data_IF_847985388229
#
_entry.id   IF_847985388229
#
_cell.length_a   1.000
_cell.length_b   1.000
_cell.length_c   1.000
_cell.angle_alpha   90.00
_cell.angle_beta   90.00
_cell.angle_gamma   90.00
#
_symmetry.space_group_name_H-M   'P 1'
#
loop_
_entity.id
_entity.type
_entity.pdbx_description
1 polymer ?
#
# COMPACT_ATOMS: atom_id res chain seq x y z
N UNK A 1 -6.37 35.85 -64.01
CA UNK A 1 -5.63 36.41 -62.74
C UNK A 1 -6.34 37.07 -61.76
N UNK A 2 -7.32 37.67 -62.26
CA UNK A 2 -8.59 38.58 -60.66
C UNK A 2 -8.81 37.42 -60.25
N UNK A 3 -9.55 36.40 -60.60
CA UNK A 3 -10.35 35.30 -60.07
C UNK A 3 -9.72 34.29 -59.07
N UNK A 4 -7.93 34.24 -59.16
CA UNK A 4 -7.12 33.48 -58.26
C UNK A 4 -7.26 34.31 -57.34
N UNK A 5 -6.81 35.74 -57.61
CA UNK A 5 -6.43 36.56 -56.14
C UNK A 5 -7.91 36.84 -55.24
N UNK A 6 -8.91 36.82 -56.08
CA UNK A 6 -9.97 36.78 -55.45
C UNK A 6 -10.23 35.59 -54.26
N UNK A 7 -9.95 35.00 -55.15
CA UNK A 7 -10.04 33.31 -54.40
C UNK A 7 -9.23 32.72 -53.33
N UNK A 8 -7.92 33.79 -53.28
CA UNK A 8 -6.59 33.69 -52.36
C UNK A 8 -7.08 34.81 -51.19
N UNK A 9 -7.53 35.38 -51.18
CA UNK A 9 -8.20 36.50 -50.20
C UNK A 9 -9.23 36.11 -49.41
N UNK A 10 -10.03 35.24 -50.19
CA UNK A 10 -11.24 34.67 -49.29
C UNK A 10 -10.94 33.33 -48.65
N UNK A 11 -9.90 32.66 -48.95
CA UNK A 11 -9.26 31.82 -48.28
C UNK A 11 -8.75 31.85 -47.38
N UNK A 12 -7.78 33.13 -46.95
CA UNK A 12 -7.15 33.65 -46.02
C UNK A 12 -7.96 34.50 -45.26
N UNK A 13 -9.37 35.30 -45.16
CA UNK A 13 -9.59 35.76 -44.33
C UNK A 13 -10.67 34.49 -44.00
N UNK A 14 -11.18 33.30 -44.69
CA UNK A 14 -11.50 32.36 -43.98
C UNK A 14 -10.67 31.24 -43.02
N UNK A 15 -9.43 31.41 -43.11
CA UNK A 15 -8.30 30.75 -42.33
C UNK A 15 -8.33 31.50 -41.37
N UNK A 16 -8.56 33.41 -41.30
CA UNK A 16 -8.32 34.01 -40.36
C UNK A 16 -9.81 34.13 -39.28
N UNK A 17 -10.93 33.72 -40.59
CA UNK A 17 -11.99 33.80 -39.06
C UNK A 17 -11.98 32.57 -38.46
N UNK A 18 -11.51 31.08 -38.97
CA UNK A 18 -11.28 30.49 -38.04
C UNK A 18 -9.90 30.12 -37.08
N UNK A 19 -9.38 31.08 -37.36
CA UNK A 19 -8.20 31.20 -36.10
C UNK A 19 -8.60 32.10 -35.22
N UNK A 20 -9.73 33.03 -35.31
CA UNK A 20 -10.21 33.37 -34.16
C UNK A 20 -11.29 32.81 -33.22
N UNK A 21 -12.03 31.51 -34.02
CA UNK A 21 -13.24 31.23 -33.15
C UNK A 21 -12.31 29.82 -32.76
N UNK A 22 -11.32 29.65 -32.12
CA UNK A 22 -10.39 28.65 -31.37
C UNK A 22 -9.96 29.52 -30.30
N UNK A 23 -11.17 30.61 -29.83
CA UNK A 23 -10.71 30.50 -28.36
C UNK A 23 -11.58 29.43 -27.03
N UNK A 24 -10.32 28.69 -27.07
CA UNK A 24 -11.47 27.56 -26.35
C UNK A 24 -11.59 28.34 -24.94
N UNK A 25 -12.96 28.87 -24.48
CA UNK A 25 -13.39 29.03 -23.42
C UNK A 25 -12.70 28.15 -22.24
N UNK A 26 -11.62 28.75 -21.18
CA UNK A 26 -11.36 28.19 -19.99
C UNK A 26 -12.96 27.99 -19.29
N UNK A 27 -12.79 26.44 -19.04
CA UNK A 27 -14.18 26.42 -17.76
C UNK A 27 -13.03 26.87 -16.65
N UNK A 28 -13.58 27.64 -16.16
CA UNK A 28 -13.20 28.06 -14.70
C UNK A 28 -14.02 27.05 -13.82
N UNK A 29 -13.43 26.25 -13.74
CA UNK A 29 -13.82 25.43 -12.12
C UNK A 29 -14.07 26.52 -10.83
N UNK A 30 -14.68 26.38 -10.27
CA UNK A 30 -14.46 26.89 -8.51
C UNK A 30 -13.87 25.53 -7.71
N UNK A 31 -12.79 25.83 -7.87
CA UNK A 31 -11.96 25.11 -6.67
C UNK A 31 -11.97 25.23 -5.08
N UNK A 32 -12.45 26.09 -4.78
CA UNK A 32 -12.86 26.92 -3.47
C UNK A 32 -14.29 27.21 -2.61
N UNK A 33 -14.01 27.01 -1.44
CA UNK A 33 -15.03 27.55 -0.48
C UNK A 33 -14.57 28.57 0.85
N UNK A 34 -15.24 29.71 0.77
CA UNK A 34 -14.93 30.99 1.46
C UNK A 34 -15.78 30.74 2.61
N UNK A 35 -15.96 31.54 3.97
CA UNK A 35 -16.76 31.50 4.70
C UNK A 35 -18.19 31.73 4.34
N UNK A 36 -18.15 32.95 3.60
CA UNK A 36 -19.91 33.29 2.90
C UNK A 36 -20.42 32.03 1.99
N UNK A 37 -19.49 30.81 1.29
CA UNK A 37 -19.61 30.05 0.39
C UNK A 37 -20.40 28.57 1.34
N UNK A 38 -21.34 27.87 0.51
CA UNK A 38 -22.27 27.19 1.01
C UNK A 38 -22.24 26.02 -0.06
N UNK A 39 -22.03 24.82 0.16
CA UNK A 39 -22.49 23.64 -0.59
C UNK A 39 -23.55 22.94 0.16
N UNK A 40 -24.26 22.72 -1.26
CA UNK A 40 -25.72 22.13 -0.48
C UNK A 40 -25.83 20.84 -2.03
N UNK A 41 -26.46 20.10 -1.26
CA UNK A 41 -26.88 18.45 -1.45
C UNK A 41 -28.36 18.82 -2.75
N UNK A 42 -29.19 19.95 -3.28
CA UNK A 42 -30.05 20.03 -4.25
C UNK A 42 -29.39 19.76 -5.43
N UNK A 43 -29.85 18.67 -6.79
CA UNK A 43 -29.98 18.52 -7.80
C UNK A 43 -29.67 19.70 -9.13
N UNK A 44 -28.39 20.25 -8.66
CA UNK A 44 -27.96 21.05 -9.67
C UNK A 44 -26.44 20.38 -9.67
N UNK A 45 -26.24 19.39 -10.81
CA UNK A 45 -24.95 19.30 -11.69
C UNK A 45 -23.85 20.31 -11.02
N UNK A 46 -24.30 21.73 -11.01
CA UNK A 46 -23.46 22.63 -10.95
C UNK A 46 -23.26 22.89 -9.52
N UNK A 47 -23.50 22.43 -8.50
CA UNK A 47 -22.63 22.73 -7.04
C UNK A 47 -21.84 21.76 -6.40
N UNK A 48 -20.80 21.20 -7.42
CA UNK A 48 -19.50 20.46 -7.27
C UNK A 48 -18.46 21.48 -7.03
N UNK A 49 -17.47 21.63 -5.76
CA UNK A 49 -16.43 21.56 -6.06
C UNK A 49 -15.55 21.13 -6.94
N UNK A 50 -14.95 22.03 -8.17
CA UNK A 50 -14.22 20.91 -8.66
C UNK A 50 -12.80 21.27 -9.19
N UNK A 51 -11.63 20.51 -8.88
CA UNK A 51 -9.94 21.07 -8.71
C UNK A 51 -10.10 21.94 -9.90
N UNK A 52 -8.65 23.06 -10.34
CA UNK A 52 -8.50 23.80 -11.38
C UNK A 52 -8.50 22.88 -12.83
N UNK A 53 -8.07 21.61 -12.75
CA UNK A 53 -8.09 20.68 -14.09
C UNK A 53 -8.96 19.84 -14.10
N UNK A 54 -10.13 19.81 -13.34
CA UNK A 54 -11.34 19.21 -13.33
C UNK A 54 -11.10 17.60 -13.23
N UNK A 55 -9.65 18.03 -12.81
CA UNK A 55 -9.46 15.94 -12.07
C UNK A 55 -10.42 15.51 -11.43
N UNK A 56 -10.43 16.60 -10.02
CA UNK A 56 -11.55 15.61 -9.18
C UNK A 56 -12.39 16.97 -8.65
N UNK A 57 -13.38 16.15 -8.00
CA UNK A 57 -14.77 16.68 -7.83
C UNK A 57 -15.42 16.73 -6.28
N UNK A 58 -15.98 17.55 -5.38
CA UNK A 58 -16.03 17.52 -4.16
C UNK A 58 -17.82 17.69 -4.06
N UNK A 59 -18.77 16.98 -3.59
CA UNK A 59 -20.25 17.27 -3.65
C UNK A 59 -20.85 15.96 -2.52
N UNK A 60 -22.06 16.42 -2.37
CA UNK A 60 -22.91 15.40 -2.05
C UNK A 60 -23.50 14.10 -3.41
N UNK A 61 -23.95 13.23 -3.10
CA UNK A 61 -24.21 12.15 -3.52
C UNK A 61 -25.26 11.43 -3.16
N UNK A 62 -26.21 10.61 -3.89
CA UNK A 62 -26.80 9.53 -3.35
C UNK A 62 -26.45 8.08 -4.41
N UNK A 63 -26.42 7.10 -3.85
CA UNK A 63 -26.06 5.81 -3.89
C UNK A 63 -27.30 5.50 -5.07
N UNK A 64 -28.54 5.82 -4.69
CA UNK A 64 -29.60 5.43 -5.61
C UNK A 64 -29.72 5.43 -7.21
N UNK A 65 -29.07 6.70 -7.57
CA UNK A 65 -28.86 7.57 -8.82
C UNK A 65 -27.71 7.26 -9.55
N UNK A 66 -26.55 6.35 -9.02
CA UNK A 66 -25.37 6.72 -10.23
C UNK A 66 -25.62 5.13 -11.17
N UNK A 67 -26.57 4.55 -11.42
CA UNK A 67 -27.14 3.48 -12.32
C UNK A 67 -27.54 3.97 -13.69
N UNK A 68 -27.62 5.36 -13.56
CA UNK A 68 -28.27 5.69 -15.26
C UNK A 68 -27.60 6.83 -15.88
N UNK A 69 -26.44 7.46 -15.90
CA UNK A 69 -25.71 8.44 -16.60
C UNK A 69 -24.33 7.73 -17.41
N UNK A 70 -23.74 8.26 -18.10
CA UNK A 70 -22.90 7.93 -19.52
C UNK A 70 -21.15 8.45 -18.68
N UNK A 71 -21.66 8.57 -17.35
CA UNK A 71 -20.26 8.78 -16.76
C UNK A 71 -20.10 8.10 -15.18
N UNK A 72 -18.70 6.70 -15.49
CA UNK A 72 -18.61 6.25 -14.33
C UNK A 72 -18.23 7.45 -13.41
N UNK A 73 -18.85 7.28 -12.33
CA UNK A 73 -18.22 8.04 -11.07
C UNK A 73 -17.24 7.46 -9.71
N UNK A 74 -16.43 7.40 -9.87
CA UNK A 74 -15.50 6.92 -9.20
C UNK A 74 -15.23 7.63 -7.38
N UNK A 75 -15.77 6.91 -6.48
CA UNK A 75 -15.78 7.38 -4.91
C UNK A 75 -13.98 7.36 -4.59
N UNK A 76 -12.88 7.79 -4.09
CA UNK A 76 -12.27 8.11 -3.33
C UNK A 76 -11.86 8.52 -2.19
N UNK A 77 -12.90 9.48 -1.59
CA UNK A 77 -12.76 9.51 -0.29
C UNK A 77 -14.21 10.22 -0.44
N UNK A 78 -14.62 10.03 1.07
CA UNK A 78 -15.74 10.07 1.60
C UNK A 78 -15.78 10.85 3.68
N UNK A 79 -16.19 12.13 3.27
CA UNK A 79 -16.06 12.88 4.94
C UNK A 79 -16.94 11.94 5.93
N UNK A 80 -18.31 11.67 5.65
CA UNK A 80 -19.16 10.94 6.93
C UNK A 80 -19.49 9.37 6.50
N UNK A 81 -18.40 8.65 6.35
CA UNK A 81 -18.46 7.61 6.01
C UNK A 81 -19.77 6.53 6.85
N UNK A 82 -19.93 6.77 7.87
CA UNK A 82 -20.93 5.94 8.89
C UNK A 82 -21.86 6.89 9.73
N UNK A 83 -22.05 8.23 9.21
CA UNK A 83 -22.87 9.23 9.63
C UNK A 83 -23.81 9.77 8.53
N UNK A 84 -24.14 9.04 7.81
CA UNK A 84 -25.04 9.20 6.52
C UNK A 84 -26.15 10.41 6.97
N UNK A 85 -26.60 11.06 6.21
CA UNK A 85 -27.77 12.07 6.07
C UNK A 85 -28.88 11.63 5.51
N UNK A 86 -30.01 11.69 6.59
CA UNK A 86 -31.27 10.75 6.28
C UNK A 86 -32.09 11.09 5.22
N UNK A 87 -33.02 12.53 5.79
CA UNK A 87 -33.53 12.81 5.70
C UNK A 87 -34.19 14.04 4.80
N UNK A 88 -33.74 15.37 5.03
CA UNK A 88 -34.00 16.40 4.61
C UNK A 88 -33.14 17.66 3.84
N UNK A 89 -31.63 17.93 4.13
CA UNK A 89 -31.05 18.26 3.50
C UNK A 89 -29.64 18.46 3.86
N UNK A 90 -28.32 18.42 2.98
CA UNK A 90 -27.14 18.17 3.28
C UNK A 90 -26.59 19.85 3.18
N UNK A 91 -25.52 19.65 4.06
CA UNK A 91 -24.82 21.34 3.79
C UNK A 91 -23.53 21.34 4.27
N UNK A 92 -22.28 21.62 3.11
CA UNK A 92 -21.13 21.85 3.78
C UNK A 92 -20.64 23.22 3.41
N UNK A 93 -20.04 23.90 4.82
CA UNK A 93 -19.76 25.34 4.79
C UNK A 93 -18.49 25.33 5.92
N UNK A 94 -18.28 26.80 5.78
CA UNK A 94 -16.84 26.89 7.07
C UNK A 94 -17.43 27.27 8.23
N UNK A 95 -17.44 27.42 9.35
CA UNK A 95 -18.17 27.68 10.53
C UNK A 95 -17.50 29.01 10.85
N UNK A 96 -17.85 29.71 12.36
CA UNK A 96 -17.03 30.65 13.07
C UNK A 96 -15.83 30.26 13.48
N UNK A 97 -15.63 29.23 13.70
CA UNK A 97 -14.30 28.97 14.49
C UNK A 97 -13.03 28.64 13.15
N UNK A 98 -13.59 28.69 12.17
CA UNK A 98 -12.84 28.48 10.59
C UNK A 98 -12.34 26.57 9.88
N UNK A 99 -13.32 26.33 10.99
CA UNK A 99 -13.59 24.84 10.69
C UNK A 99 -14.46 24.54 9.42
N UNK A 100 -14.10 23.70 8.58
CA UNK A 100 -15.16 22.73 7.68
C UNK A 100 -16.24 21.97 8.34
N UNK A 101 -17.01 22.08 8.40
CA UNK A 101 -18.34 21.60 8.88
C UNK A 101 -19.34 20.82 7.81
N UNK A 102 -20.18 19.73 8.15
CA UNK A 102 -21.23 18.73 7.09
C UNK A 102 -22.21 18.90 8.73
N UNK A 103 -23.16 19.93 7.81
CA UNK A 103 -24.71 19.43 8.43
C UNK A 103 -25.77 18.79 8.37
N UNK A 104 -26.41 18.46 8.88
CA UNK A 104 -27.68 17.80 8.38
C UNK A 104 -28.79 19.48 8.98
N UNK A 105 -29.89 19.31 7.66
CA UNK A 105 -30.66 20.21 8.12
C UNK A 105 -32.38 19.66 7.80
N UNK A 106 -32.50 20.04 9.06
CA UNK A 106 -33.57 19.75 9.33
C UNK A 106 -34.98 20.61 9.22
N UNK A 107 -36.12 20.76 8.10
CA UNK A 107 -37.33 21.56 7.71
C UNK A 107 -36.53 23.33 8.22
N UNK A 108 -35.38 23.68 7.22
CA UNK A 108 -34.68 24.87 7.36
C UNK A 108 -34.51 25.31 8.79
N UNK A 109 -34.61 24.76 9.82
CA UNK A 109 -34.74 25.55 11.33
C UNK A 109 -33.62 24.64 12.24
N UNK A 110 -33.28 23.76 12.14
CA UNK A 110 -32.22 22.74 12.84
C UNK A 110 -31.24 22.11 11.94
N UNK A 111 -30.09 22.98 12.58
CA UNK A 111 -28.90 21.98 12.21
C UNK A 111 -28.40 21.32 13.59
N UNK A 112 -27.58 20.41 12.86
CA UNK A 112 -27.13 19.37 13.24
C UNK A 112 -25.61 18.93 12.88
N UNK A 113 -24.21 19.13 13.60
CA UNK A 113 -22.97 18.63 13.41
C UNK A 113 -23.27 17.35 12.85
N UNK A 114 -22.90 16.37 11.87
CA UNK A 114 -22.74 15.33 11.06
C UNK A 114 -20.90 14.95 11.21
N UNK A 115 -20.20 16.04 10.80
CA UNK A 115 -18.93 15.65 10.95
C UNK A 115 -18.41 17.31 10.64
N UNK A 116 -17.20 17.61 10.61
CA UNK A 116 -16.35 18.46 10.87
C UNK A 116 -14.86 18.07 11.22
N UNK A 117 -14.01 19.14 10.48
CA UNK A 117 -12.43 19.29 10.21
C UNK A 117 -12.33 19.73 11.66
N UNK A 118 -11.02 18.75 12.34
CA UNK A 118 -10.18 19.08 13.33
C UNK A 118 -8.94 19.81 13.33
N UNK A 119 -8.92 21.29 13.38
CA UNK A 119 -7.64 22.07 13.62
C UNK A 119 -7.68 22.95 14.48
N UNK A 120 -5.96 22.68 14.99
CA UNK A 120 -5.74 23.31 16.52
C UNK A 120 -6.01 24.59 16.14
N UNK A 121 -5.13 25.18 15.49
CA UNK A 121 -4.95 26.70 14.70
C UNK A 121 -6.14 27.26 13.57
N UNK A 122 -6.32 28.31 14.23
CA UNK A 122 -7.12 29.30 13.58
C UNK A 122 -6.63 29.82 12.21
N UNK A 123 -7.41 30.17 10.80
CA UNK A 123 -6.74 31.24 9.90
C UNK A 123 -7.45 32.11 10.20
N UNK A 124 -6.55 33.16 10.09
CA UNK A 124 -7.29 34.64 9.90
C UNK A 124 -8.72 34.91 8.75
N UNK A 125 -8.14 34.11 7.77
CA UNK A 125 -9.11 33.98 6.83
C UNK A 125 -8.81 32.55 6.02
N UNK A 126 -10.06 31.71 6.65
CA UNK A 126 -10.23 30.46 6.11
C UNK A 126 -10.62 30.06 4.85
N UNK A 127 -9.82 29.29 4.43
CA UNK A 127 -10.25 29.00 2.96
C UNK A 127 -10.07 27.48 2.72
N UNK A 128 -11.03 26.56 2.25
CA UNK A 128 -11.05 25.57 1.94
C UNK A 128 -10.81 25.46 0.61
N UNK A 129 -10.07 24.23 -0.37
CA UNK A 129 -9.13 24.58 -1.63
C UNK A 129 -9.16 22.55 -1.96
N UNK A 130 -9.80 22.47 -2.96
CA UNK A 130 -9.91 21.23 -3.52
C UNK A 130 -8.66 21.12 -4.26
N UNK A 131 -7.48 20.65 -4.14
CA UNK A 131 -6.30 20.20 -5.07
C UNK A 131 -6.60 19.48 -6.23
N UNK A 132 -5.44 19.87 -7.32
CA UNK A 132 -5.48 18.90 -8.30
C UNK A 132 -5.18 17.30 -8.35
N UNK A 133 -4.52 17.14 -7.02
CA UNK A 133 -4.18 15.92 -6.85
C UNK A 133 -5.25 15.38 -6.25
N UNK A 134 -6.10 16.29 -5.75
CA UNK A 134 -7.69 15.67 -4.87
C UNK A 134 -7.43 15.84 -3.41
N UNK A 135 -6.36 16.56 -3.16
CA UNK A 135 -6.11 16.80 -1.65
C UNK A 135 -7.67 17.99 -1.10
N UNK A 136 -8.04 17.79 -0.23
CA UNK A 136 -8.78 18.57 0.24
C UNK A 136 -8.29 19.74 1.19
N UNK A 137 -7.90 20.70 1.70
CA UNK A 137 -7.55 21.21 2.39
C UNK A 137 -7.85 22.49 2.73
N UNK A 138 -7.69 23.00 4.24
CA UNK A 138 -8.15 24.27 5.22
C UNK A 138 -6.65 25.14 5.36
N UNK A 139 -6.72 26.40 4.71
CA UNK A 139 -5.52 27.06 4.50
C UNK A 139 -5.95 28.83 4.84
N UNK A 140 -5.39 29.15 5.27
CA UNK A 140 -5.62 30.57 5.55
C UNK A 140 -5.34 31.04 3.86
N UNK A 141 -6.60 32.26 3.47
CA UNK A 141 -6.17 32.25 2.17
C UNK A 141 -5.33 33.37 2.01
N UNK A 142 -4.14 34.11 2.72
CA UNK A 142 -3.09 34.90 2.73
C UNK A 142 -1.60 34.05 2.78
N UNK A 143 -1.76 32.77 3.04
CA UNK A 143 -1.05 31.52 3.42
C UNK A 143 -1.07 30.63 1.83
N UNK A 144 -0.06 31.37 0.94
CA UNK A 144 0.31 30.19 -0.27
C UNK A 144 1.13 29.24 -0.16
N UNK A 145 1.96 29.16 1.19
CA UNK A 145 2.96 27.86 1.38
C UNK A 145 1.97 26.79 1.68
N UNK A 146 2.56 25.49 0.41
CA UNK A 146 1.51 24.72 0.66
C UNK A 146 1.97 23.29 1.92
N UNK A 147 2.93 23.85 2.72
CA UNK A 147 3.04 23.05 3.95
C UNK A 147 2.35 23.57 5.34
N UNK A 148 1.72 24.35 5.22
CA UNK A 148 1.55 24.81 6.23
C UNK A 148 -0.19 24.70 6.56
N UNK A 149 -0.83 24.18 5.86
CA UNK A 149 -2.16 23.42 6.06
C UNK A 149 -2.39 23.26 6.90
N UNK A 150 -3.71 23.78 7.66
CA UNK A 150 -4.51 23.72 8.80
C UNK A 150 -5.21 22.26 8.81
N UNK A 151 -5.25 21.59 7.79
CA UNK A 151 -6.24 20.69 7.88
C UNK A 151 -6.20 19.67 6.11
N UNK A 152 -6.01 18.47 5.96
CA UNK A 152 -5.84 17.69 4.98
C UNK A 152 -6.46 16.46 4.92
N UNK A 153 -7.32 16.46 3.53
CA UNK A 153 -7.99 14.98 4.01
C UNK A 153 -7.12 13.75 3.45
N UNK A 154 -5.58 14.29 2.70
CA UNK A 154 -4.92 13.09 2.38
C UNK A 154 -4.46 12.64 4.02
N UNK A 155 -4.35 13.10 5.28
CA UNK A 155 -4.42 12.37 6.51
C UNK A 155 -5.79 11.34 6.96
N UNK A 156 -6.41 11.69 6.21
CA UNK A 156 -7.39 10.94 6.13
C UNK A 156 -8.35 10.21 5.55
N UNK A 157 -7.66 9.11 5.01
CA UNK A 157 -7.87 8.27 3.66
C UNK A 157 -9.33 7.35 4.60
N UNK A 158 -9.90 6.94 3.25
CA UNK A 158 -11.12 6.01 3.26
C UNK A 158 -10.47 4.35 2.68
N UNK A 159 -11.09 3.95 1.40
CA UNK A 159 -10.15 2.92 1.13
C UNK A 159 -9.42 3.17 0.16
N UNK A 160 -9.16 4.28 -0.51
CA UNK A 160 -8.59 4.62 -1.37
C UNK A 160 -7.17 5.29 -1.30
N UNK A 161 -6.37 4.97 -1.79
CA UNK A 161 -4.96 6.08 -1.91
C UNK A 161 -4.59 6.60 -3.43
N UNK A 162 -4.89 7.82 -3.51
CA UNK A 162 -4.43 9.04 -4.59
C UNK A 162 -2.53 9.01 -4.65
N UNK A 163 -2.30 8.90 -5.77
CA UNK A 163 -0.83 9.71 -6.16
C UNK A 163 -0.62 10.99 -5.12
N UNK A 164 0.39 10.77 -4.40
CA UNK A 164 0.82 12.08 -3.09
C UNK A 164 0.45 12.09 -1.96
N UNK A 165 -0.83 10.61 -1.55
CA UNK A 165 -1.05 10.37 -0.47
C UNK A 165 0.53 9.66 -0.04
N UNK A 166 0.30 9.73 1.65
CA UNK A 166 1.15 9.06 2.27
C UNK A 166 0.40 7.61 2.74
N UNK A 167 0.76 6.85 2.51
CA UNK A 167 0.05 5.42 3.25
C UNK A 167 0.97 4.99 4.73
N UNK A 168 0.62 5.39 5.63
CA UNK A 168 1.59 4.80 7.23
C UNK A 168 1.62 6.20 7.90
N UNK A 169 2.96 6.15 9.05
CA UNK A 169 2.83 7.43 10.18
C UNK A 169 3.73 7.97 9.74
N UNK A 170 2.98 8.85 10.43
CA UNK A 170 3.78 10.60 10.88
C UNK A 170 4.02 10.29 12.32
N UNK A 171 5.29 10.03 12.60
CA UNK A 171 6.01 10.12 13.93
C UNK A 171 5.67 10.95 14.99
N UNK A 172 6.02 11.83 14.67
CA UNK A 172 6.08 13.25 14.94
C UNK A 172 4.27 13.73 15.77
N UNK A 173 3.39 13.07 15.00
CA UNK A 173 2.44 13.48 15.30
C UNK A 173 1.13 12.32 15.71
N UNK A 174 2.08 11.22 15.94
CA UNK A 174 1.53 9.68 16.72
C UNK A 174 0.09 9.03 15.61
N UNK A 175 0.26 9.95 14.35
CA UNK A 175 -0.78 9.59 13.12
C UNK A 175 -0.61 8.21 11.88
N UNK A 176 -1.22 6.94 12.39
CA UNK A 176 -1.29 6.06 11.22
C UNK A 176 -1.99 6.61 9.82
N UNK A 177 -1.97 6.64 9.02
CA UNK A 177 -2.84 6.85 7.92
C UNK A 177 -2.85 5.85 7.44
N UNK A 178 -3.79 4.96 7.14
CA UNK A 178 -4.05 3.38 7.09
C UNK A 178 -5.87 3.84 6.10
N UNK A 179 -6.15 2.59 5.09
CA UNK A 179 -6.87 2.59 4.10
C UNK A 179 -7.86 1.62 4.86
N UNK A 180 -9.42 2.01 5.16
CA UNK A 180 -9.92 0.88 5.39
C UNK A 180 -11.72 0.33 4.42
N UNK A 181 -11.42 -0.61 4.04
CA UNK A 181 -12.59 -0.63 2.94
C UNK A 181 -14.22 -0.35 3.42
N UNK A 182 -14.81 -0.35 2.44
CA UNK A 182 -16.00 -0.16 2.38
C UNK A 182 -16.68 -1.24 2.80
N UNK A 183 -18.23 -1.28 3.92
CA UNK A 183 -18.73 -2.39 4.26
C UNK A 183 -19.35 -3.11 3.43
N UNK A 184 -19.78 -2.82 2.00
CA UNK A 184 -20.01 -3.26 1.19
C UNK A 184 -20.36 -2.47 -0.13
N UNK A 185 -19.94 -2.61 -1.75
CA UNK A 185 -20.19 -2.38 -2.82
C UNK A 185 -21.52 -0.98 -2.60
N UNK A 186 -22.25 -0.72 -1.53
CA UNK A 186 -23.19 0.06 -1.76
C UNK A 186 -23.29 1.15 -0.34
N UNK A 187 -22.13 0.31 0.67
CA UNK A 187 -22.57 0.61 1.81
C UNK A 187 -20.75 1.62 2.52
N UNK A 188 -20.61 2.72 2.40
CA UNK A 188 -19.25 3.62 2.35
C UNK A 188 -18.86 3.15 4.03
N UNK A 189 -19.85 2.65 5.13
CA UNK A 189 -19.00 3.08 6.25
C UNK A 189 -17.78 2.21 6.51
N UNK A 190 -17.19 1.90 7.57
CA UNK A 190 -16.08 1.49 7.78
C UNK A 190 -16.39 -0.17 7.40
N UNK A 191 -15.81 -0.98 6.74
CA UNK A 191 -15.72 -2.30 6.42
C UNK A 191 -14.63 -3.30 7.32
N UNK A 192 -14.62 -4.85 7.21
CA UNK A 192 -14.18 -5.47 8.35
C UNK A 192 -12.33 -5.25 7.73
N UNK A 193 -12.32 -4.76 6.39
CA UNK A 193 -10.53 -5.18 5.94
C UNK A 193 -9.85 -3.58 6.06
N UNK A 194 -8.43 -3.78 6.77
CA UNK A 194 -7.98 -2.55 6.94
C UNK A 194 -6.44 -2.69 6.16
N UNK A 195 -5.54 -1.69 5.90
CA UNK A 195 -4.44 -1.89 5.24
C UNK A 195 -3.57 -0.58 5.90
N UNK A 196 -2.58 -1.28 6.22
CA UNK A 196 -1.87 0.29 6.53
C UNK A 196 -0.14 -0.35 7.16
N UNK A 197 0.81 0.45 7.26
CA UNK A 197 2.09 0.01 8.30
C UNK A 197 2.16 -0.46 9.49
N UNK A 198 2.73 -1.29 9.87
CA UNK A 198 2.56 -1.70 10.91
C UNK A 198 3.92 -1.55 11.47
N UNK A 199 4.25 -1.50 12.91
CA UNK A 199 5.51 -1.88 13.49
C UNK A 199 5.25 -2.06 14.74
N UNK A 200 6.38 -2.28 15.95
CA UNK A 200 6.21 -1.88 17.22
C UNK A 200 7.60 -1.21 17.20
N UNK A 201 7.80 0.20 17.82
CA UNK A 201 8.72 1.24 17.80
C UNK A 201 9.84 0.75 18.73
N UNK A 202 8.79 0.08 20.15
CA UNK A 202 9.38 0.30 21.32
C UNK A 202 10.36 -0.80 21.89
N UNK A 203 10.09 -2.09 21.11
CA UNK A 203 10.88 -3.47 20.34
C UNK A 203 11.56 -3.11 18.89
N UNK A 204 11.98 -1.68 18.01
CA UNK A 204 12.58 -1.71 16.92
C UNK A 204 12.29 -2.73 16.26
N UNK A 205 10.67 -3.41 15.95
CA UNK A 205 10.39 -4.15 14.94
C UNK A 205 10.63 -3.74 13.66
N UNK A 206 11.28 -4.07 12.64
CA UNK A 206 10.68 -3.53 11.47
C UNK A 206 9.26 -2.95 10.60
N UNK A 207 8.90 -1.75 9.78
CA UNK A 207 8.00 -1.78 9.38
C UNK A 207 7.43 -2.72 7.97
N UNK A 208 6.34 -3.05 8.33
CA UNK A 208 5.63 -3.80 6.93
C UNK A 208 3.82 -3.31 6.87
N UNK A 209 3.67 -3.77 5.41
CA UNK A 209 2.68 -3.21 5.31
C UNK A 209 1.53 -4.60 5.14
N UNK A 210 0.60 -4.55 6.18
CA UNK A 210 -0.44 -5.62 6.57
C UNK A 210 -1.87 -5.31 6.04
N UNK A 211 -2.47 -6.24 6.05
CA UNK A 211 -3.42 -6.12 5.63
C UNK A 211 -4.23 -6.99 6.33
N UNK A 212 -5.42 -6.81 7.39
CA UNK A 212 -6.36 -7.20 8.10
C UNK A 212 -7.89 -7.89 7.92
N UNK A 213 -8.24 -8.60 8.64
CA UNK A 213 -9.95 -8.44 8.61
C UNK A 213 -9.77 -8.96 10.12
N UNK A 214 -10.32 -7.38 10.82
CA UNK A 214 -10.74 -7.06 12.05
C UNK A 214 -9.43 -7.43 12.02
N UNK A 215 -9.14 -8.11 13.93
CA UNK A 215 -7.94 -8.28 14.36
C UNK A 215 -7.02 -9.18 13.56
N UNK A 216 -7.31 -10.21 12.89
CA UNK A 216 -6.28 -11.33 12.35
C UNK A 216 -5.72 -11.07 11.14
N UNK A 217 -4.61 -11.01 10.78
CA UNK A 217 -3.26 -10.83 9.51
C UNK A 217 -4.38 -11.21 8.99
N UNK A 218 -4.70 -10.87 7.47
CA UNK A 218 -5.02 -11.53 6.27
C UNK A 218 -4.48 -11.88 5.02
N UNK A 219 -3.27 -10.78 4.91
CA UNK A 219 -2.06 -11.01 3.87
C UNK A 219 -0.78 -9.91 4.40
N UNK A 220 0.13 -10.40 4.13
CA UNK A 220 1.34 -9.38 4.27
C UNK A 220 1.72 -8.89 2.77
N UNK A 221 1.95 -7.54 2.40
CA UNK A 221 1.99 -7.26 1.40
C UNK A 221 3.71 -7.09 1.32
N UNK A 222 4.67 -7.33 2.42
CA UNK A 222 6.14 -7.38 2.39
C UNK A 222 6.56 -6.13 3.37
N UNK A 223 7.93 -5.70 2.80
CA UNK A 223 9.16 -4.76 3.23
C UNK A 223 9.26 -3.48 1.78
N UNK A 224 10.63 -3.18 2.08
CA UNK A 224 11.07 -3.11 0.51
C UNK A 224 11.36 -3.77 -0.53
N UNK A 225 10.64 -4.90 -0.37
CA UNK A 225 10.67 -6.18 -1.07
C UNK A 225 10.03 -6.12 -2.26
N UNK A 226 8.91 -6.04 -1.63
CA UNK A 226 7.91 -5.84 -2.90
C UNK A 226 7.87 -4.24 -3.45
N UNK A 227 8.64 -3.40 -3.19
CA UNK A 227 8.69 -1.68 -4.68
C UNK A 227 9.97 -2.30 -5.28
N UNK A 228 10.94 -2.54 -4.61
CA UNK A 228 12.23 -2.50 -5.03
C UNK A 228 12.61 -3.54 -6.30
N UNK A 229 11.05 -4.36 -6.55
CA UNK A 229 10.75 -5.21 -7.65
C UNK A 229 10.53 -3.86 -9.28
N UNK A 230 10.08 -2.90 -9.02
CA UNK A 230 9.58 -1.88 -9.86
C UNK A 230 10.02 -0.82 -9.89
N UNK A 231 11.40 -1.14 -11.12
CA UNK A 231 12.08 0.14 -11.35
C UNK A 231 11.12 1.01 -12.59
N UNK A 232 10.29 1.79 -12.18
CA UNK A 232 9.69 3.17 -12.68
C UNK A 232 8.24 2.96 -12.31
N UNK A 233 7.82 2.46 -11.22
CA UNK A 233 6.70 2.27 -10.48
C UNK A 233 5.63 3.46 -9.97
N UNK A 234 6.78 4.23 -9.91
CA UNK A 234 6.40 6.11 -9.20
C UNK A 234 5.92 5.80 -7.81
N UNK A 235 6.29 4.69 -7.00
CA UNK A 235 5.78 4.26 -6.02
C UNK A 235 7.61 3.99 -5.06
N UNK A 236 7.55 4.94 -3.98
CA UNK A 236 8.43 5.05 -3.06
C UNK A 236 8.09 4.89 -1.32
N UNK A 237 9.21 4.31 -0.61
CA UNK A 237 8.64 3.94 0.81
C UNK A 237 9.89 4.62 1.51
N UNK A 238 9.80 5.13 2.37
CA UNK A 238 10.11 6.15 3.15
C UNK A 238 10.12 5.51 4.96
N UNK A 239 11.04 5.47 5.24
CA UNK A 239 11.93 5.03 6.82
C UNK A 239 12.94 6.14 6.91
N UNK A 240 12.63 6.92 8.24
CA UNK A 240 13.47 7.91 9.08
C UNK A 240 12.49 7.34 10.43
N UNK A 241 13.25 8.97 11.23
CA UNK A 241 13.11 8.87 12.66
C UNK A 241 12.08 9.84 12.80
N UNK A 242 11.34 10.64 11.34
CA UNK A 242 10.02 11.66 11.75
C UNK A 242 8.96 10.75 11.16
N UNK A 243 9.28 9.90 9.82
CA UNK A 243 7.47 9.25 9.28
C UNK A 243 8.58 8.00 8.65
N UNK A 244 7.26 7.30 8.22
CA UNK A 244 7.55 5.49 8.08
C UNK A 244 5.98 5.72 7.19
N UNK A 245 6.85 5.36 5.48
CA UNK A 245 5.30 5.68 4.41
C UNK A 245 5.48 4.81 3.06
N UNK A 246 4.64 4.72 2.44
CA UNK A 246 4.50 4.08 1.07
C UNK A 246 3.70 5.27 0.50
N UNK A 247 4.64 5.96 -0.92
CA UNK A 247 4.00 6.94 -1.51
C UNK A 247 3.88 6.80 -2.96
N UNK A 248 2.73 6.83 -3.80
CA UNK A 248 2.97 7.39 -5.50
C UNK A 248 3.23 8.65 -5.67
N UNK A 249 4.43 8.72 -5.87
CA UNK A 249 5.25 10.24 -6.34
C UNK A 249 4.75 10.55 -8.00
N UNK A 250 4.63 9.55 -8.84
CA UNK A 250 4.15 10.29 -10.31
C UNK A 250 2.80 10.96 -10.04
N UNK A 251 3.22 12.10 -10.15
CA UNK A 251 2.18 13.33 -9.85
C UNK A 251 1.16 13.76 -10.90
N UNK A 252 1.75 13.29 -12.42
CA UNK A 252 0.81 12.51 -13.10
C UNK A 252 0.41 11.35 -14.06
N UNK A 253 0.28 10.66 -12.57
CA UNK A 253 -0.59 9.49 -12.95
C UNK A 253 -1.97 9.87 -12.41
N UNK A 254 -3.06 9.21 -12.95
CA UNK A 254 -4.43 9.69 -12.81
C UNK A 254 -4.89 7.92 -12.84
N UNK A 255 -4.40 7.34 -11.50
CA UNK A 255 -4.68 5.99 -10.87
C UNK A 255 -5.32 6.02 -9.28
N UNK A 256 -5.37 5.07 -8.86
CA UNK A 256 -5.57 5.20 -7.08
C UNK A 256 -5.19 3.23 -6.58
N UNK A 257 -5.30 2.85 -5.44
CA UNK A 257 -4.78 1.98 -5.01
C UNK A 257 -6.08 1.72 -4.24
N UNK A 258 -7.04 0.52 -4.18
CA UNK A 258 -7.86 0.86 -3.85
C UNK A 258 -8.36 -0.92 -2.41
N UNK A 259 -8.32 -0.92 -1.43
CA UNK A 259 -9.19 -1.71 -0.74
C UNK A 259 -10.39 -2.33 -0.65
N UNK A 260 -10.79 -2.97 -1.03
CA UNK A 260 -12.15 -3.55 -1.28
C UNK A 260 -12.86 -4.16 -0.53
N UNK A 261 -14.02 -4.35 -0.33
CA UNK A 261 -15.08 -4.97 0.76
C UNK A 261 -14.67 -6.29 1.28
N UNK A 262 -14.22 -7.23 0.11
CA UNK A 262 -13.56 -8.87 0.07
C UNK A 262 -12.27 -8.35 0.70
N UNK A 263 -11.38 -7.37 0.89
CA UNK A 263 -10.14 -7.55 1.03
C UNK A 263 -9.28 -7.44 0.10
N UNK A 264 -9.38 -7.63 -1.25
CA UNK A 264 -8.37 -7.56 -2.23
C UNK A 264 -8.11 -5.90 -2.40
N UNK A 265 -6.88 -5.98 -2.84
CA UNK A 265 -6.04 -4.00 -3.14
C UNK A 265 -6.05 -4.74 -4.74
N UNK A 266 -6.44 -3.34 -5.03
CA UNK A 266 -6.32 -2.79 -6.07
C UNK A 266 -5.80 -1.87 -7.01
N UNK A 267 -5.19 -1.87 -8.51
CA UNK A 267 -4.88 -0.56 -8.66
C UNK A 267 -5.61 -0.41 -10.00
N UNK A 268 -6.09 0.96 -9.59
CA UNK A 268 -6.96 1.06 -11.28
C UNK A 268 -6.04 2.34 -11.49
N UNK A 269 -5.70 2.17 -13.05
CA UNK A 269 -5.72 3.29 -14.06
C UNK A 269 -6.12 3.79 -14.83
N UNK A 270 -6.60 4.93 -14.79
CA UNK A 270 -7.51 5.62 -15.64
C UNK A 270 -7.74 6.18 -16.98
N UNK A 271 -6.10 6.54 -17.25
CA UNK A 271 -5.48 6.76 -18.60
C UNK A 271 -4.87 5.81 -19.30
N UNK A 272 -5.06 4.40 -18.85
CA UNK A 272 -4.80 3.11 -19.60
C UNK A 272 -6.17 2.65 -19.43
N UNK A 273 -7.06 2.99 -18.90
CA UNK A 273 -7.77 1.68 -18.57
C UNK A 273 -7.69 0.01 -17.90
N UNK A 274 -6.81 0.23 -17.25
CA UNK A 274 -6.09 -0.67 -16.83
C UNK A 274 -6.39 -0.67 -15.55
N UNK A 275 -6.49 -1.82 -14.95
CA UNK A 275 -7.30 -3.06 -13.82
C UNK A 275 -6.20 -4.22 -13.64
N UNK A 276 -5.04 -4.01 -12.31
CA UNK A 276 -5.08 -5.44 -11.59
C UNK A 276 -5.07 -5.37 -10.20
N UNK A 277 -5.12 -6.26 -10.12
CA UNK A 277 -5.30 -7.05 -8.94
C UNK A 277 -3.45 -7.33 -7.60
N UNK A 278 -3.49 -6.08 -7.24
CA UNK A 278 -2.25 -6.28 -6.37
C UNK A 278 -1.68 -7.44 -5.43
N UNK A 279 -2.95 -7.44 -4.42
CA UNK A 279 -3.20 -8.55 -3.28
C UNK A 279 -4.22 -8.77 -2.93
N UNK A 280 -4.52 -10.33 -2.44
CA UNK A 280 -3.68 -11.11 -2.44
C UNK A 280 -4.02 -11.53 -4.36
N UNK A 281 -3.03 -11.99 -4.59
CA UNK A 281 -2.48 -12.56 -5.97
C UNK A 281 -2.47 -14.30 -6.13
N UNK A 282 -2.46 -14.79 -5.02
CA UNK A 282 -2.12 -16.52 -5.08
C UNK A 282 -2.78 -16.67 -3.85
N UNK A 283 -2.53 -18.13 -3.54
CA UNK A 283 -2.69 -18.92 -1.90
C UNK A 283 -1.44 -18.69 -1.22
N UNK A 284 -0.23 -18.32 -1.82
CA UNK A 284 1.05 -18.30 -1.16
C UNK A 284 0.95 -17.00 -0.17
N UNK A 285 -0.39 -15.98 -0.81
CA UNK A 285 -0.38 -14.08 -0.30
C UNK A 285 -1.24 -15.01 1.37
N UNK A 286 -1.94 -15.62 1.22
CA UNK A 286 -2.83 -15.81 2.46
C UNK A 286 -1.76 -15.82 3.67
N UNK A 287 -1.51 -15.46 4.94
CA UNK A 287 -0.70 -15.26 6.15
C UNK A 287 -0.64 -16.74 6.91
N UNK A 288 0.14 -17.25 6.58
CA UNK A 288 1.26 -18.28 7.20
C UNK A 288 0.74 -19.76 6.37
N UNK A 289 -0.14 -19.69 5.41
CA UNK A 289 -0.72 -20.55 4.42
C UNK A 289 0.62 -21.86 4.61
N UNK A 290 1.54 -21.74 4.62
CA UNK A 290 2.76 -22.38 4.92
C UNK A 290 3.12 -22.25 6.47
N UNK A 291 3.23 -23.19 7.02
CA UNK A 291 3.72 -23.01 8.55
C UNK A 291 5.43 -22.57 8.72
N UNK A 292 5.18 -22.60 10.01
CA UNK A 292 6.90 -21.88 10.56
C UNK A 292 8.01 -22.76 9.92
N UNK A 293 9.01 -21.95 9.61
CA UNK A 293 10.39 -22.20 9.22
C UNK A 293 10.22 -23.12 7.45
N UNK A 294 9.35 -22.89 7.15
CA UNK A 294 8.87 -23.60 5.77
C UNK A 294 8.62 -22.19 4.27
N UNK A 295 8.37 -22.05 3.16
CA UNK A 295 8.32 -21.21 2.50
C UNK A 295 7.94 -21.62 1.39
N UNK A 296 6.61 -20.89 0.77
CA UNK A 296 5.74 -21.32 -0.27
C UNK A 296 6.00 -20.73 -1.51
N UNK A 297 5.78 -21.48 -2.87
CA UNK A 297 6.16 -21.32 -4.32
C UNK A 297 5.32 -22.18 -4.79
N UNK A 298 4.10 -21.25 -5.47
CA UNK A 298 3.72 -21.85 -6.25
C UNK A 298 3.81 -22.34 -7.92
N UNK A 299 5.58 -21.79 -8.45
CA UNK A 299 5.79 -22.28 -9.55
C UNK A 299 6.54 -23.79 -9.77
N UNK A 300 7.00 -24.01 -8.29
CA UNK A 300 7.59 -25.64 -8.21
C UNK A 300 6.51 -26.85 -7.92
N UNK A 301 4.90 -26.51 -8.34
CA UNK A 301 4.27 -27.53 -8.22
C UNK A 301 4.45 -28.45 -9.42
N UNK A 302 5.00 -29.39 -8.83
CA UNK A 302 4.94 -30.35 -9.23
C UNK A 302 4.36 -32.13 -9.11
N UNK A 303 4.54 -32.85 -9.87
CA UNK A 303 3.92 -34.52 -9.32
C UNK A 303 5.09 -34.58 -8.11
N UNK A 304 6.13 -34.44 -7.86
CA UNK A 304 7.43 -34.57 -6.31
C UNK A 304 7.30 -33.10 -5.14
N UNK A 305 6.43 -32.34 -5.70
CA UNK A 305 6.67 -31.06 -4.88
C UNK A 305 5.72 -30.49 -4.77
N UNK A 306 4.91 -30.39 -3.83
CA UNK A 306 3.95 -29.04 -3.08
C UNK A 306 4.17 -27.67 -3.40
N UNK A 307 3.07 -26.93 -2.40
CA UNK A 307 3.26 -25.28 -2.85
C UNK A 307 4.59 -25.05 -1.71
N UNK A 308 4.24 -25.92 -0.31
CA UNK A 308 5.35 -25.85 0.67
C UNK A 308 5.99 -26.39 0.69
N UNK A 309 7.11 -25.70 1.22
CA UNK A 309 8.99 -26.91 1.37
C UNK A 309 9.84 -26.33 2.28
N UNK A 310 10.06 -27.06 3.04
CA UNK A 310 11.27 -26.35 4.16
C UNK A 310 12.23 -25.85 3.96
N UNK A 311 12.74 -25.09 4.25
CA UNK A 311 13.85 -24.16 4.83
C UNK A 311 15.14 -25.38 4.62
N UNK A 312 16.48 -24.76 3.68
CA UNK A 312 17.45 -25.82 4.26
C UNK A 312 17.92 -25.71 5.83
N UNK A 313 18.13 -27.16 6.14
CA UNK A 313 17.99 -27.27 7.49
C UNK A 313 17.35 -27.27 8.54
N UNK A 314 15.66 -27.35 8.06
CA UNK A 314 14.73 -28.18 8.57
C UNK A 314 13.62 -29.58 7.99
N UNK A 315 12.90 -30.28 8.41
CA UNK A 315 12.14 -30.53 7.76
C UNK A 315 10.95 -31.01 8.39
N UNK A 316 9.88 -31.51 7.63
CA UNK A 316 8.40 -30.90 8.08
C UNK A 316 7.51 -31.50 9.13
N UNK A 317 7.28 -31.10 10.09
CA UNK A 317 7.06 -32.12 11.16
C UNK A 317 5.72 -33.26 11.16
N UNK A 318 4.47 -32.60 10.50
CA UNK A 318 3.76 -33.46 9.92
C UNK A 318 3.38 -33.47 8.41
N UNK A 319 3.65 -34.90 7.31
CA UNK A 319 3.78 -34.86 6.27
C UNK A 319 2.26 -34.34 5.58
N UNK A 320 1.37 -34.24 6.53
CA UNK A 320 0.19 -34.46 5.76
C UNK A 320 -0.57 -32.48 6.09
N UNK A 321 0.04 -32.38 7.24
CA UNK A 321 -0.13 -30.86 7.75
C UNK A 321 0.64 -29.73 7.70
N UNK A 322 0.82 -28.85 6.88
CA UNK A 322 1.74 -28.11 6.52
C UNK A 322 1.85 -26.98 7.38
N UNK A 323 0.25 -26.76 7.78
CA UNK A 323 0.20 -25.30 9.00
C UNK A 323 0.93 -25.55 10.28
N UNK A 324 1.66 -26.86 10.40
CA UNK A 324 2.64 -27.27 11.85
C UNK A 324 3.75 -26.99 11.42
N UNK A 325 4.65 -26.27 10.06
CA UNK A 325 5.46 -26.03 9.71
C UNK A 325 6.60 -27.17 9.56
N UNK A 326 7.55 -26.85 9.93
CA UNK A 326 9.35 -27.42 10.02
C UNK A 326 9.86 -27.18 11.62
N UNK A 327 10.41 -28.52 11.63
CA UNK A 327 11.51 -28.11 12.59
C UNK A 327 12.81 -28.32 12.42
N UNK A 328 13.94 -27.86 13.43
CA UNK A 328 15.20 -28.14 12.81
C UNK A 328 16.00 -29.32 12.99
N UNK A 329 16.86 -29.63 12.03
CA UNK A 329 17.38 -30.95 11.81
C UNK A 329 18.57 -31.14 13.16
N UNK A 330 19.27 -30.18 13.68
CA UNK A 330 20.00 -29.74 14.60
C UNK A 330 19.44 -29.10 15.83
N UNK A 331 20.83 -29.44 16.68
CA UNK A 331 20.55 -28.49 18.29
C UNK A 331 20.81 -27.32 18.08
N UNK A 332 20.10 -26.67 18.85
CA UNK A 332 20.51 -25.49 19.45
C UNK A 332 21.73 -25.06 20.03
N UNK A 333 22.37 -26.12 20.96
CA UNK A 333 23.22 -26.01 21.74
C UNK A 333 24.69 -25.76 21.08
N UNK A 334 24.89 -25.40 19.47
CA UNK A 334 25.98 -25.80 19.19
C UNK A 334 26.28 -23.91 18.08
N UNK A 335 25.98 -22.83 19.16
CA UNK A 335 25.97 -21.83 18.56
C UNK A 335 27.20 -21.15 17.88
N UNK A 336 28.27 -21.90 18.44
CA UNK A 336 29.99 -21.24 18.43
C UNK A 336 30.93 -22.02 17.77
N UNK A 337 30.17 -23.15 17.03
CA UNK A 337 31.13 -24.37 16.31
C UNK A 337 31.43 -23.69 14.87
N UNK A 338 32.85 -22.89 14.52
CA UNK A 338 33.79 -22.57 13.84
C UNK A 338 33.35 -22.91 12.04
N UNK A 339 32.95 -24.38 12.34
CA UNK A 339 33.50 -25.44 10.95
C UNK A 339 31.69 -25.80 10.11
N UNK A 340 31.12 -24.71 10.14
CA UNK A 340 29.73 -25.23 8.96
C UNK A 340 29.34 -23.90 8.28
N UNK A 341 28.92 -23.77 6.95
CA UNK A 341 27.89 -22.79 6.10
C UNK A 341 26.97 -22.97 7.49
N UNK A 342 27.01 -21.08 8.07
CA UNK A 342 26.27 -20.89 9.11
C UNK A 342 24.89 -20.36 8.47
N UNK A 343 24.97 -19.56 7.33
CA UNK A 343 24.02 -18.87 6.75
C UNK A 343 23.61 -19.47 5.24
N UNK A 344 22.51 -19.40 4.37
CA UNK A 344 22.25 -19.95 3.31
C UNK A 344 21.27 -18.60 2.78
N UNK A 345 22.17 -17.87 1.78
CA UNK A 345 21.04 -17.16 0.95
C UNK A 345 20.20 -17.51 0.37
N UNK A 346 19.05 -16.72 0.29
CA UNK A 346 17.79 -16.48 -0.19
C UNK A 346 17.65 -15.04 -1.19
N UNK A 347 17.31 -15.82 -2.09
CA UNK A 347 17.15 -14.12 -3.37
C UNK A 347 15.67 -14.37 -3.58
N UNK A 348 15.17 -13.25 -4.10
CA UNK A 348 13.42 -13.09 -4.79
C UNK A 348 12.53 -13.41 -3.89
N UNK A 349 12.31 -13.44 -2.14
CA UNK A 349 11.64 -13.88 -1.52
C UNK A 349 10.92 -12.75 -0.36
N UNK A 350 9.42 -13.16 -0.19
CA UNK A 350 9.13 -11.91 0.63
C UNK A 350 9.35 -12.83 2.31
N UNK A 351 10.56 -11.74 2.90
CA UNK A 351 11.15 -11.59 3.95
C UNK A 351 10.26 -12.13 5.01
N UNK A 352 10.54 -12.93 6.07
CA UNK A 352 9.61 -13.29 7.16
C UNK A 352 8.94 -12.55 8.44
N UNK A 353 7.90 -12.83 8.14
CA UNK A 353 7.25 -11.73 9.62
C UNK A 353 7.63 -11.47 10.61
N UNK A 354 7.96 -9.69 10.48
CA UNK A 354 9.13 -9.17 11.32
C UNK A 354 8.43 -8.95 12.88
N UNK A 355 7.33 -9.64 13.45
CA UNK A 355 7.06 -9.12 14.94
C UNK A 355 7.99 -9.82 15.65
N UNK A 356 8.77 -11.18 15.21
CA UNK A 356 9.39 -11.29 16.28
C UNK A 356 10.78 -10.82 15.24
N UNK A 357 11.41 -9.50 15.01
CA UNK A 357 12.83 -9.33 14.51
C UNK A 357 12.97 -7.43 15.30
N UNK A 358 14.59 -7.39 15.06
CA UNK A 358 15.33 -6.63 15.92
C UNK A 358 16.01 -5.34 14.09
N UNK A 359 15.30 -3.85 14.15
CA UNK A 359 15.94 -3.12 13.51
C UNK A 359 17.19 -2.67 14.40
N UNK A 360 18.54 -3.21 13.51
CA UNK A 360 19.85 -2.68 13.69
C UNK A 360 20.73 -1.42 12.75
N UNK A 361 21.50 -0.77 13.64
CA UNK A 361 22.33 -0.14 12.42
C UNK A 361 23.36 -0.59 12.13
N UNK A 362 23.73 -0.59 10.72
CA UNK A 362 24.58 -1.53 10.32
C UNK A 362 25.47 -0.61 9.27
N UNK A 363 26.87 -1.12 9.24
CA UNK A 363 27.92 -0.03 7.97
C UNK A 363 27.64 -0.96 6.80
N UNK A 364 27.66 -1.78 6.95
CA UNK A 364 27.74 -3.07 5.73
C UNK A 364 27.25 -4.53 5.94
N UNK A 365 26.43 -5.35 5.24
CA UNK A 365 26.24 -7.05 5.05
C UNK A 365 27.02 -7.55 6.17
N UNK A 366 28.29 -7.57 6.19
CA UNK A 366 29.12 -8.39 7.19
C UNK A 366 28.88 -7.94 8.24
N UNK A 367 28.52 -7.00 8.89
CA UNK A 367 28.55 -5.98 10.53
C UNK A 367 27.27 -6.98 10.81
N UNK A 368 26.32 -6.84 9.69
CA UNK A 368 24.79 -7.24 9.87
C UNK A 368 24.75 -8.98 9.95
N UNK A 369 25.55 -9.60 9.51
CA UNK A 369 26.01 -10.80 9.67
C UNK A 369 26.61 -11.28 10.51
N UNK A 370 27.87 -10.40 11.04
CA UNK A 370 28.68 -10.93 12.47
C UNK A 370 27.89 -10.97 14.11
N UNK A 371 26.40 -9.28 13.55
CA UNK A 371 25.39 -8.79 14.40
C UNK A 371 24.86 -10.77 14.86
N UNK A 372 24.29 -11.09 13.77
CA UNK A 372 23.21 -12.65 14.01
C UNK A 372 24.28 -13.30 14.59
N UNK A 373 25.37 -13.59 14.32
CA UNK A 373 26.70 -14.72 14.59
C UNK A 373 27.16 -14.55 16.27
N UNK A 374 26.80 -13.35 16.33
CA UNK A 374 27.16 -13.09 17.67
C UNK A 374 25.59 -13.61 19.01
N UNK A 375 24.67 -13.57 18.40
CA UNK A 375 23.49 -13.99 19.51
C UNK A 375 23.21 -15.27 18.65
N UNK A 376 23.07 -15.87 19.35
CA UNK A 376 22.27 -17.44 19.42
C UNK A 376 21.37 -17.59 19.11
N UNK A 377 20.10 -16.62 19.33
CA UNK A 377 18.66 -16.43 19.30
C UNK A 377 18.51 -15.89 17.75
N UNK A 378 19.43 -15.65 16.70
CA UNK A 378 18.75 -15.45 15.87
C UNK A 378 18.74 -16.02 14.79
N UNK A 379 17.94 -16.14 14.07
CA UNK A 379 17.65 -17.35 12.94
C UNK A 379 18.08 -16.98 11.54
N UNK A 380 17.87 -15.63 10.95
CA UNK A 380 18.05 -15.06 10.08
C UNK A 380 18.12 -13.55 10.17
N UNK A 381 18.99 -12.79 8.81
CA UNK A 381 19.20 -11.78 8.70
C UNK A 381 19.06 -11.49 7.31
N UNK A 382 18.84 -9.49 7.28
CA UNK A 382 18.54 -9.12 6.37
C UNK A 382 19.37 -7.92 6.24
N UNK A 383 19.59 -6.81 5.29
CA UNK A 383 19.73 -5.96 5.09
C UNK A 383 19.51 -4.95 3.81
N UNK A 384 19.45 -4.05 4.09
CA UNK A 384 19.09 -2.93 3.01
C UNK A 384 19.52 -1.47 3.27
N UNK A 385 19.69 -0.96 2.32
CA UNK A 385 20.67 0.24 2.08
C UNK A 385 19.51 1.14 1.34
N UNK A 386 20.06 3.08 1.16
CA UNK A 386 18.77 3.62 0.15
C UNK A 386 19.07 3.35 -1.10
N UNK A 387 17.98 2.88 -1.92
CA UNK A 387 18.08 2.78 -3.57
C UNK A 387 16.57 3.16 -4.20
N UNK A 388 16.99 4.00 -5.10
CA UNK A 388 15.67 4.32 -6.05
C UNK A 388 14.73 4.59 -5.33
N UNK A 389 13.65 3.49 -4.88
CA UNK A 389 12.05 3.47 -4.46
C UNK A 389 12.18 3.17 -3.00
N UNK A 390 13.45 3.11 -2.20
CA UNK A 390 13.61 2.62 -0.87
C UNK A 390 14.57 4.12 -0.36
N UNK A 391 14.01 4.80 0.72
CA UNK A 391 14.69 5.90 1.36
C UNK A 391 14.67 5.69 3.05
N UNK A 392 16.19 5.11 3.17
CA UNK A 392 16.09 4.99 4.61
C UNK A 392 17.17 5.81 4.37
N UNK A 393 17.20 6.12 5.72
CA UNK A 393 18.05 7.05 6.62
C UNK A 393 19.67 6.48 6.97
N UNK A 394 20.10 5.24 6.91
CA UNK A 394 21.25 4.78 7.33
C UNK A 394 20.79 3.16 6.62
N UNK A 395 21.94 2.60 6.50
CA UNK A 395 21.86 1.09 5.97
C UNK A 395 20.98 0.29 7.72
N UNK A 396 20.05 -0.42 7.04
CA UNK A 396 19.41 -0.94 8.11
C UNK A 396 19.33 -2.68 8.00
N UNK A 397 19.35 -2.91 9.01
CA UNK A 397 20.23 -4.51 9.03
C UNK A 397 18.77 -4.72 10.39
N UNK A 398 18.40 -6.06 9.60
CA UNK A 398 16.77 -6.74 10.56
C UNK A 398 17.10 -8.25 10.62
N UNK A 399 17.55 -8.01 11.87
CA UNK A 399 17.39 -9.83 12.52
C UNK A 399 16.21 -10.58 12.76
N UNK A 400 16.35 -11.78 12.80
CA UNK A 400 14.84 -12.45 13.11
C UNK A 400 15.63 -12.95 13.92
N UNK A 401 14.43 -13.65 15.06
CA UNK A 401 14.70 -14.53 16.14
C UNK A 401 13.46 -15.15 16.22
N UNK A 402 13.80 -17.27 16.76
CA UNK A 402 12.41 -17.88 17.09
C UNK A 402 12.11 -18.30 15.49
N UNK A 403 10.76 -18.72 15.69
CA UNK A 403 10.13 -19.15 14.42
C UNK A 403 9.88 -18.31 13.20
N UNK A 404 10.81 -18.70 12.11
CA UNK A 404 10.30 -17.43 10.93
C UNK A 404 9.13 -18.33 9.63
N UNK A 405 8.25 -16.85 10.06
CA UNK A 405 6.57 -17.31 9.43
C UNK A 405 6.41 -16.48 8.27
N UNK A 406 5.74 -16.86 7.30
CA UNK A 406 4.91 -16.04 5.97
C UNK A 406 5.97 -15.86 5.43
N UNK A 407 6.88 -16.77 4.46
CA UNK A 407 8.34 -16.54 3.79
C UNK A 407 7.15 -17.34 2.55
N UNK A 408 7.46 -16.47 1.09
CA UNK A 408 6.98 -17.04 0.12
C UNK A 408 8.54 -16.68 -1.29
N UNK A 409 8.24 -17.40 -1.83
CA UNK A 409 9.24 -17.10 -3.22
C UNK A 409 8.33 -16.16 -3.84
N UNK A 410 9.19 -14.70 -4.56
CA UNK A 410 8.16 -13.89 -5.42
C UNK A 410 8.13 -14.35 -6.88
N UNK A 411 7.01 -14.43 -7.66
CA UNK A 411 7.13 -14.74 -9.05
C UNK A 411 8.14 -13.87 -9.59
N UNK A 412 9.55 -14.61 -10.64
CA UNK A 412 10.28 -14.61 -11.68
C UNK A 412 9.55 -13.11 -12.45
N UNK A 413 10.76 -12.10 -12.34
CA UNK A 413 9.88 -10.96 -13.31
C UNK A 413 9.08 -9.58 -12.15
N UNK A 414 8.50 -10.46 -10.51
CA UNK A 414 8.20 -9.53 -9.62
C UNK A 414 9.49 -8.95 -8.82
N UNK A 415 10.61 -8.73 -9.60
CA UNK A 415 11.62 -8.08 -9.09
C UNK A 415 12.08 -8.31 -7.85
N UNK A 416 11.96 -9.33 -6.76
CA UNK A 416 12.69 -9.75 -5.81
C UNK A 416 14.10 -9.77 -5.90
N UNK A 417 15.02 -9.45 -6.72
CA UNK A 417 16.05 -9.59 -6.78
C UNK A 417 17.36 -8.85 -6.21
N UNK A 418 16.61 -7.88 -5.17
CA UNK A 418 17.36 -7.36 -4.17
C UNK A 418 17.51 -8.16 -2.98
N UNK A 419 16.50 -8.97 -2.99
CA UNK A 419 15.97 -8.86 -1.09
C UNK A 419 17.17 -10.10 -0.91
N UNK A 420 18.13 -9.59 -0.08
CA UNK A 420 19.34 -10.54 0.70
C UNK A 420 18.50 -11.36 1.70
N UNK A 421 17.56 -12.68 2.03
CA UNK A 421 17.76 -12.94 3.27
C UNK A 421 18.75 -14.13 3.20
N UNK A 422 19.11 -14.08 4.63
CA UNK A 422 20.19 -15.21 4.89
C UNK A 422 19.60 -15.83 6.28
N UNK A 423 18.97 -17.33 6.24
CA UNK A 423 18.67 -17.67 7.14
C UNK A 423 19.58 -19.14 7.75
N UNK A 424 19.68 -18.81 8.80
CA UNK A 424 20.36 -20.27 9.54
C UNK A 424 20.25 -22.12 8.73
N UNK A 425 21.17 -22.14 8.66
CA UNK A 425 21.02 -23.77 7.38
C UNK A 425 21.86 -24.55 7.85
N UNK A 426 22.62 -24.73 9.05
CA UNK A 426 22.72 -25.64 10.03
C UNK A 426 22.31 -27.26 9.72
N UNK A 427 23.22 -27.69 9.38
CA UNK A 427 22.98 -29.08 9.21
C UNK A 427 23.56 -30.08 10.59
N UNK A 428 23.17 -31.43 10.59
CA UNK A 428 23.83 -32.81 11.54
C UNK A 428 24.39 -33.56 10.66
N UNK A 429 26.06 -33.58 10.30
CA UNK A 429 26.77 -34.81 9.93
C UNK A 429 26.35 -36.18 9.77
N UNK A 430 26.40 -36.43 10.99
CA UNK A 430 25.84 -37.50 11.32
C UNK A 430 24.68 -38.26 10.52
N UNK A 431 23.80 -36.96 10.54
CA UNK A 431 22.20 -36.92 10.09
C UNK A 431 22.36 -37.33 8.53
N UNK A 432 23.22 -36.54 8.14
CA UNK A 432 23.49 -36.40 6.71
C UNK A 432 23.53 -37.85 5.99
N UNK A 433 24.78 -38.34 6.82
CA UNK A 433 25.47 -39.30 6.08
C UNK A 433 23.97 -40.55 6.27
N UNK A 434 23.08 -40.79 7.22
CA UNK A 434 22.44 -41.24 7.51
C UNK A 434 20.86 -41.28 6.48
N UNK A 435 20.93 -40.10 5.93
CA UNK A 435 20.29 -39.74 4.80
C UNK A 435 20.75 -40.42 3.64
N UNK A 436 21.92 -39.80 3.35
CA UNK A 436 22.50 -40.35 1.98
C UNK A 436 22.66 -41.86 2.05
N UNK A 437 22.80 -42.73 3.29
CA UNK A 437 22.77 -44.24 3.12
C UNK A 437 21.80 -45.01 2.75
N UNK A 438 20.58 -43.65 3.47
CA UNK A 438 18.72 -44.50 3.34
C UNK A 438 18.79 -44.24 1.43
N UNK A 439 18.70 -43.35 0.79
CA UNK A 439 18.89 -42.96 -0.47
C UNK A 439 19.28 -44.22 -1.53
N UNK A 440 20.69 -44.68 -0.74
CA UNK A 440 21.58 -45.38 -1.60
C UNK A 440 20.61 -46.46 -1.65
N UNK A 441 20.33 -47.09 -0.31
CA UNK A 441 19.47 -48.34 -0.43
C UNK A 441 18.59 -48.62 -0.77
N UNK A 442 17.65 -47.57 -0.58
CA UNK A 442 16.25 -47.33 -1.70
C UNK A 442 16.63 -47.32 -3.13
N UNK A 443 17.89 -46.97 -3.79
CA UNK A 443 18.46 -46.83 -5.19
C UNK A 443 18.60 -48.32 -5.25
N UNK A 444 19.24 -48.74 -4.38
CA UNK A 444 19.85 -50.40 -4.71
C UNK A 444 18.44 -50.97 -4.75
N UNK A 445 17.64 -51.09 -3.76
CA UNK A 445 16.34 -51.56 -4.00
C UNK A 445 15.27 -51.84 -4.77
N UNK A 446 15.60 -50.59 -5.60
CA UNK A 446 14.61 -50.34 -6.98
C UNK A 446 15.65 -50.35 -8.16
N UNK A 447 17.00 -50.90 -7.92
CA UNK A 447 17.15 -51.58 -9.52
C UNK A 447 17.28 -53.31 -8.98
N UNK A 448 17.51 -53.50 -7.97
CA UNK A 448 16.88 -54.99 -7.55
C UNK A 448 16.11 -55.31 -8.08
N UNK A 449 14.90 -54.78 -7.79
CA UNK A 449 13.34 -54.83 -8.36
C UNK A 449 13.36 -54.37 -10.26
N UNK A 450 14.58 -53.97 -10.35
CA UNK A 450 14.09 -53.53 -11.81
C UNK A 450 15.16 -55.12 -12.77
N UNK A 451 15.68 -55.59 -11.82
CA UNK A 451 16.06 -56.62 -12.53
C UNK A 451 16.15 -58.44 -12.20
N UNK A 452 15.08 -58.25 -11.26
CA UNK A 452 13.94 -59.73 -11.02
C UNK A 452 12.88 -59.51 -11.86
#
# INVERSE_FOLDING_TARGET
>A
MELVSFLVTLLLVVLRLFCVSTKTFAVVHNDTIRSTDVLRDHNSINALLVSKEGRFALGFFNQQVVSSTIFILEFVWVANRCEAIIVTSGLLSIDNRGNLVLFSEENNSKREIVWSTNSSKQAAKPLVQLLDNGNLVLRDEKDDNTTNYLWESFYYPTDSLLPGMKLGWDLRRGLNRRLSSWKSSDDPCHGNFTNGIEFDEELHTYPQLIARNGTAIFYRQGMWDSISSSQNSGYEFVYNDDEVFYIQNNKSMISRIVMRDDGRIEHQDWRENFYSLICPGDQCDSYGFCGANSQCNVTTVTQDYGICYCLKGFKQKNQEQWSEGCERLYSPASCHDEEKEEFREYLGMRVPDTKNSLVSKSNNASECESKCLTNCSCMAYSFTYSESNVIVADTVCVLWFGDLFDIRQLPSGGGGGHTHLKIESRTDPKREEKVKVKSLVMIIVELAFAYC
#
